data_IF_790774827079
#
_entry.id   IF_790774827079
#
_cell.length_a   1.000
_cell.length_b   1.000
_cell.length_c   1.000
_cell.angle_alpha   90.00
_cell.angle_beta   90.00
_cell.angle_gamma   90.00
#
_symmetry.space_group_name_H-M   'P 1'
#
loop_
_entity.id
_entity.type
_entity.pdbx_description
1 polymer ?
#
# COMPACT_ATOMS: atom_id res chain seq x y z
N UNK A 1 5.57 -51.42 -54.23
CA UNK A 1 5.72 -49.63 -55.12
C UNK A 1 4.88 -49.23 -55.44
N UNK A 2 4.78 -47.80 -54.66
CA UNK A 2 4.52 -46.57 -55.18
C UNK A 2 3.02 -46.90 -56.22
N UNK A 3 2.35 -45.73 -55.80
CA UNK A 3 1.75 -44.29 -54.80
C UNK A 3 0.73 -43.77 -55.42
N UNK A 4 0.33 -43.13 -54.44
CA UNK A 4 -1.17 -41.83 -54.51
C UNK A 4 -1.80 -41.63 -54.32
N UNK A 5 -2.86 -41.57 -53.48
CA UNK A 5 -4.41 -41.19 -52.91
C UNK A 5 -4.02 -39.91 -52.56
N UNK A 6 -5.19 -39.28 -53.26
CA UNK A 6 -5.32 -37.55 -53.17
C UNK A 6 -6.52 -37.26 -52.36
N UNK A 7 -6.29 -37.04 -51.15
CA UNK A 7 -7.88 -36.60 -50.35
C UNK A 7 -7.63 -35.10 -50.62
N UNK A 8 -8.74 -34.48 -50.88
CA UNK A 8 -9.17 -32.94 -50.63
C UNK A 8 -9.20 -32.57 -49.07
N UNK A 9 -8.57 -31.54 -49.14
CA UNK A 9 -9.03 -30.85 -47.14
C UNK A 9 -9.65 -29.82 -47.57
N UNK A 10 -10.99 -29.72 -46.91
CA UNK A 10 -11.95 -29.00 -46.77
C UNK A 10 -11.37 -28.29 -45.74
N UNK A 11 -11.42 -26.71 -46.11
CA UNK A 11 -11.16 -25.94 -45.37
C UNK A 11 -12.36 -25.38 -44.36
N UNK A 12 -12.45 -25.65 -43.18
CA UNK A 12 -13.52 -25.08 -42.21
C UNK A 12 -12.90 -23.85 -42.06
N UNK A 13 -13.37 -22.56 -42.20
CA UNK A 13 -13.03 -21.29 -41.57
C UNK A 13 -13.99 -21.39 -40.11
N UNK A 14 -13.13 -21.11 -39.39
CA UNK A 14 -13.93 -20.58 -37.92
C UNK A 14 -13.14 -19.68 -37.62
N UNK A 15 -13.60 -18.61 -37.68
CA UNK A 15 -14.08 -17.15 -37.30
C UNK A 15 -13.64 -17.56 -35.32
N UNK A 16 -12.64 -17.30 -35.44
CA UNK A 16 -12.03 -16.55 -34.06
C UNK A 16 -12.65 -15.00 -33.88
N UNK A 17 -13.73 -15.25 -33.24
CA UNK A 17 -13.61 -13.50 -32.25
C UNK A 17 -12.89 -13.50 -31.13
N UNK A 18 -11.77 -12.56 -31.53
CA UNK A 18 -11.26 -12.20 -30.54
C UNK A 18 -12.62 -11.09 -29.57
N UNK A 19 -12.55 -11.64 -28.27
CA UNK A 19 -13.44 -11.15 -27.60
C UNK A 19 -12.04 -10.33 -27.09
N UNK A 20 -12.13 -9.17 -27.60
CA UNK A 20 -11.05 -7.83 -26.71
C UNK A 20 -11.36 -7.80 -24.92
N UNK A 21 -10.61 -8.17 -24.09
CA UNK A 21 -11.24 -8.26 -22.77
C UNK A 21 -10.73 -6.98 -22.41
N UNK A 22 -12.05 -6.02 -22.16
CA UNK A 22 -11.34 -4.84 -21.75
C UNK A 22 -10.94 -4.77 -19.99
N UNK A 23 -10.14 -4.37 -19.80
CA UNK A 23 -9.65 -4.01 -18.51
C UNK A 23 -10.34 -3.72 -17.68
N UNK A 24 -10.52 -3.64 -16.34
CA UNK A 24 -12.03 -3.41 -15.06
C UNK A 24 -11.27 -1.97 -15.08
N UNK A 25 -11.52 -0.82 -14.74
CA UNK A 25 -10.66 0.47 -14.47
C UNK A 25 -10.90 0.78 -13.38
N UNK A 26 -9.54 0.88 -12.42
CA UNK A 26 -9.00 0.82 -11.05
C UNK A 26 -10.05 2.04 -10.38
N UNK A 27 -10.76 3.09 -11.22
CA UNK A 27 -11.33 4.29 -11.36
C UNK A 27 -12.70 4.39 -9.61
N UNK A 28 -13.24 3.22 -9.87
CA UNK A 28 -14.04 2.72 -9.48
C UNK A 28 -13.84 2.83 -7.67
N UNK A 29 -13.02 2.07 -7.38
CA UNK A 29 -12.32 1.43 -6.06
C UNK A 29 -12.13 2.66 -5.11
N UNK A 30 -11.06 3.51 -5.50
CA UNK A 30 -10.81 4.82 -4.90
C UNK A 30 -12.20 5.56 -4.44
N UNK A 31 -13.02 6.15 -5.34
CA UNK A 31 -13.94 6.91 -5.38
C UNK A 31 -14.68 6.42 -4.41
N UNK A 32 -14.94 5.25 -3.41
CA UNK A 32 -15.55 4.93 -2.44
C UNK A 32 -15.36 5.00 -1.07
N UNK A 33 -13.64 5.13 -0.92
CA UNK A 33 -13.02 4.80 -0.19
C UNK A 33 -13.47 6.19 1.38
N UNK A 34 -13.64 7.08 0.20
CA UNK A 34 -13.11 8.31 0.93
C UNK A 34 -14.76 9.19 0.88
N UNK A 35 -15.84 8.70 0.40
CA UNK A 35 -16.86 9.27 0.44
C UNK A 35 -16.96 10.09 2.05
N UNK A 36 -17.75 11.62 1.96
CA UNK A 36 -17.98 12.28 2.99
C UNK A 36 -19.34 12.07 3.66
N UNK A 37 -20.11 11.03 3.81
CA UNK A 37 -20.91 10.87 4.60
C UNK A 37 -20.49 10.98 6.07
N UNK A 38 -21.78 12.07 6.95
CA UNK A 38 -21.75 12.42 7.96
C UNK A 38 -22.00 11.24 9.14
N UNK A 39 -21.13 10.66 9.56
CA UNK A 39 -22.03 9.11 10.49
C UNK A 39 -21.56 10.02 11.97
N UNK A 40 -22.88 9.85 13.12
CA UNK A 40 -23.49 10.14 14.03
C UNK A 40 -22.41 9.35 14.85
N UNK A 41 -21.48 10.73 15.75
CA UNK A 41 -20.54 10.22 16.79
C UNK A 41 -20.81 9.60 18.17
N UNK A 42 -19.36 8.65 18.50
CA UNK A 42 -19.92 7.68 19.41
C UNK A 42 -19.80 8.33 20.88
N UNK A 43 -21.12 7.96 21.53
CA UNK A 43 -20.53 8.64 23.19
C UNK A 43 -18.80 8.65 24.00
N UNK A 44 -18.88 9.84 24.68
CA UNK A 44 -17.41 9.66 25.15
C UNK A 44 -17.31 8.35 26.35
N UNK A 45 -16.12 7.68 26.28
CA UNK A 45 -15.39 6.70 26.91
C UNK A 45 -14.67 7.03 28.50
N UNK A 46 -15.04 6.73 29.59
CA UNK A 46 -14.28 7.08 30.76
C UNK A 46 -12.66 6.87 30.55
N UNK A 47 -12.18 7.45 31.64
CA UNK A 47 -10.45 7.91 31.16
C UNK A 47 -9.96 6.58 31.71
N UNK A 48 -9.00 5.60 30.97
CA UNK A 48 -8.54 4.77 31.43
C UNK A 48 -7.15 4.97 32.20
N UNK A 49 -6.95 4.72 33.12
CA UNK A 49 -5.74 4.29 33.95
C UNK A 49 -4.32 4.24 33.15
N UNK A 50 -3.32 4.43 33.28
CA UNK A 50 -1.98 3.56 32.63
C UNK A 50 -1.52 2.50 33.18
N UNK A 51 -1.41 1.44 32.33
CA UNK A 51 -0.77 0.27 33.24
C UNK A 51 0.88 0.21 33.01
N UNK A 52 1.32 0.33 34.25
CA UNK A 52 3.04 0.57 34.22
C UNK A 52 3.60 -1.02 33.40
N UNK A 53 3.15 -1.55 33.13
CA UNK A 53 3.86 -2.70 32.19
C UNK A 53 3.88 -2.28 30.85
N UNK A 54 3.23 -1.57 30.17
CA UNK A 54 3.52 -1.38 29.02
C UNK A 54 4.59 -1.28 28.43
N UNK A 55 5.40 -2.33 27.40
CA UNK A 55 5.88 -2.23 26.71
C UNK A 55 6.05 -0.97 25.81
N UNK A 56 7.30 0.02 25.76
CA UNK A 56 7.41 1.40 25.05
C UNK A 56 6.68 0.96 24.07
N UNK A 57 5.59 0.80 23.20
CA UNK A 57 5.05 1.53 22.04
C UNK A 57 6.36 1.64 21.18
N UNK A 58 6.82 1.20 19.83
CA UNK A 58 7.32 1.58 18.86
C UNK A 58 6.81 3.19 18.63
N UNK A 59 7.65 4.10 18.46
CA UNK A 59 7.11 5.68 17.86
C UNK A 59 7.25 4.90 16.29
N UNK A 60 5.69 5.35 15.35
CA UNK A 60 5.67 5.07 14.38
C UNK A 60 6.31 6.38 13.50
N UNK A 61 6.45 7.09 14.06
CA UNK A 61 6.87 8.47 12.87
C UNK A 61 8.63 8.15 13.13
N UNK A 62 9.17 7.38 13.16
CA UNK A 62 10.52 7.00 13.56
C UNK A 62 10.66 5.47 12.31
N UNK A 63 11.55 5.11 11.19
CA UNK A 63 11.73 4.21 10.50
C UNK A 63 12.20 3.01 11.47
N UNK A 64 11.72 1.61 10.76
CA UNK A 64 12.19 0.61 11.94
C UNK A 64 13.40 0.24 10.85
N UNK A 65 14.69 0.29 11.20
CA UNK A 65 15.82 -0.32 11.14
C UNK A 65 16.16 -1.64 11.48
N UNK A 66 15.46 -2.80 10.68
CA UNK A 66 15.42 -4.11 11.33
C UNK A 66 16.26 -4.67 9.71
N UNK A 67 16.80 -6.16 9.48
CA UNK A 67 17.34 -6.65 8.62
C UNK A 67 16.29 -7.56 7.54
N UNK A 68 14.95 -7.47 7.70
CA UNK A 68 14.11 -8.16 7.35
C UNK A 68 13.13 -7.00 7.01
N UNK A 69 13.98 -5.71 6.99
CA UNK A 69 12.87 -4.32 6.75
C UNK A 69 13.43 -3.76 5.52
N UNK A 70 13.37 -3.30 4.51
CA UNK A 70 13.81 -2.55 3.50
C UNK A 70 13.91 -1.29 3.61
N UNK A 71 14.91 -0.69 3.52
CA UNK A 71 15.33 1.13 4.05
C UNK A 71 14.29 2.04 3.22
N UNK A 72 13.81 2.42 3.92
CA UNK A 72 13.07 3.68 3.42
C UNK A 72 13.69 4.72 2.87
N UNK A 73 13.42 5.64 1.80
CA UNK A 73 13.99 6.60 1.50
C UNK A 73 14.13 7.42 1.94
N UNK A 74 15.84 7.85 2.46
CA UNK A 74 15.84 9.14 3.54
C UNK A 74 15.44 10.03 3.79
N UNK A 75 14.95 11.25 2.47
CA UNK A 75 14.50 11.97 2.40
C UNK A 75 13.12 12.30 3.36
N UNK A 76 12.59 11.29 2.97
CA UNK A 76 11.22 10.45 3.79
C UNK A 76 11.19 9.97 4.76
N UNK A 77 11.97 9.91 5.24
CA UNK A 77 12.11 9.11 6.78
C UNK A 77 12.30 10.27 7.60
N UNK A 78 13.50 10.58 7.18
CA UNK A 78 14.06 12.03 7.83
C UNK A 78 12.96 13.65 8.60
N UNK A 79 11.84 13.40 6.97
CA UNK A 79 10.47 14.11 7.11
C UNK A 79 9.52 13.61 7.79
N UNK A 80 9.42 12.29 7.88
CA UNK A 80 8.51 11.78 8.99
C UNK A 80 9.03 12.24 10.60
N UNK A 81 10.14 11.60 10.76
CA UNK A 81 10.66 11.63 11.76
C UNK A 81 10.43 13.50 12.30
N UNK A 82 9.94 14.32 11.73
CA UNK A 82 9.81 15.97 12.05
C UNK A 82 8.61 16.42 11.48
N UNK A 83 7.88 15.47 11.78
CA UNK A 83 6.47 15.56 11.84
C UNK A 83 5.92 16.80 13.02
N UNK A 84 5.08 17.41 12.57
CA UNK A 84 4.75 18.61 13.91
C UNK A 84 3.23 17.57 14.53
N UNK A 85 3.37 17.27 15.30
CA UNK A 85 2.68 15.96 15.94
C UNK A 85 1.56 17.13 16.73
N UNK A 86 1.82 18.40 17.07
CA UNK A 86 0.93 19.39 17.91
C UNK A 86 -0.11 19.71 16.98
N UNK A 87 0.33 20.22 15.55
CA UNK A 87 -1.24 20.53 14.77
C UNK A 87 -2.02 19.04 15.08
N UNK A 88 -3.15 19.66 15.24
CA UNK A 88 -4.56 18.47 15.56
C UNK A 88 -4.93 18.36 14.18
N UNK A 89 -5.05 16.84 13.58
CA UNK A 89 -5.77 16.65 12.54
C UNK A 89 -7.16 17.03 12.05
N UNK A 90 -7.18 17.12 10.55
CA UNK A 90 -8.82 17.18 10.54
C UNK A 90 -9.35 16.74 10.80
N UNK A 91 -9.03 14.97 11.09
CA UNK A 91 -9.93 14.45 11.21
C UNK A 91 -10.35 13.90 12.91
N UNK A 92 -11.24 13.84 13.52
CA UNK A 92 -11.90 13.87 14.77
C UNK A 92 -11.91 12.15 15.41
N UNK A 93 -11.86 11.46 13.85
CA UNK A 93 -12.40 10.10 14.37
C UNK A 93 -11.64 8.65 14.35
N UNK A 94 -11.70 8.01 14.16
CA UNK A 94 -10.90 6.71 14.36
C UNK A 94 -11.04 5.79 13.26
N UNK A 95 -11.84 5.87 12.72
CA UNK A 95 -11.58 5.34 11.36
C UNK A 95 -10.81 6.15 9.89
N UNK A 96 -10.10 7.19 10.23
CA UNK A 96 -9.40 7.60 9.59
C UNK A 96 -7.43 7.20 10.24
N UNK A 97 -7.44 6.10 11.33
CA UNK A 97 -6.71 5.47 12.30
C UNK A 97 -6.55 3.83 11.36
N UNK A 98 -7.51 3.80 10.12
CA UNK A 98 -7.31 2.84 9.83
C UNK A 98 -6.50 2.16 8.09
N UNK A 99 -6.21 1.33 7.85
CA UNK A 99 -5.16 1.41 6.20
C UNK A 99 -6.03 0.42 5.45
N UNK A 100 -5.69 0.42 4.44
CA UNK A 100 -6.30 -0.18 3.19
C UNK A 100 -5.05 -1.53 3.10
N UNK A 101 -3.73 -1.84 3.68
CA UNK A 101 -3.04 -2.41 3.81
C UNK A 101 -2.24 -2.79 5.06
N UNK A 102 -1.80 -3.68 5.47
CA UNK A 102 -0.97 -3.92 6.70
C UNK A 102 0.16 -3.04 7.05
N UNK A 103 0.86 -2.14 7.80
CA UNK A 103 1.75 -1.26 8.22
C UNK A 103 2.59 -2.15 7.75
N UNK A 104 4.05 -1.91 7.10
CA UNK A 104 5.34 -2.45 6.71
C UNK A 104 5.79 -3.48 7.87
N UNK A 105 5.76 -2.53 8.79
CA UNK A 105 6.44 -2.52 10.15
C UNK A 105 6.03 -3.94 10.91
N UNK A 106 4.38 -4.34 10.84
CA UNK A 106 3.54 -5.17 11.37
C UNK A 106 4.09 -6.80 11.23
N UNK A 107 4.64 -7.03 9.58
CA UNK A 107 5.32 -7.94 9.28
C UNK A 107 5.98 -8.63 10.00
N UNK A 108 6.79 -7.45 10.39
CA UNK A 108 8.80 -7.70 10.60
C UNK A 108 9.29 -7.49 12.21
N UNK A 109 8.26 -6.50 12.89
CA UNK A 109 8.37 -6.04 13.96
C UNK A 109 7.94 -7.38 15.24
N UNK A 110 8.26 -8.46 14.76
CA UNK A 110 7.14 -9.74 15.91
C UNK A 110 8.32 -10.56 16.09
N UNK A 111 8.31 -11.64 16.34
CA UNK A 111 8.97 -12.69 16.77
C UNK A 111 9.06 -13.92 15.50
N UNK A 112 10.06 -14.52 15.35
CA UNK A 112 10.19 -15.01 14.05
C UNK A 112 9.38 -16.26 13.62
N UNK A 113 8.39 -17.21 14.59
CA UNK A 113 7.29 -17.50 14.18
C UNK A 113 6.16 -16.99 13.84
N UNK A 114 6.08 -15.58 14.59
CA UNK A 114 4.62 -14.71 13.90
C UNK A 114 5.12 -14.35 12.60
N UNK A 115 6.50 -13.81 12.53
CA UNK A 115 6.87 -13.15 11.19
C UNK A 115 6.53 -13.81 9.96
N UNK A 116 6.92 -15.57 10.46
CA UNK A 116 6.57 -16.57 8.95
C UNK A 116 5.28 -16.67 8.96
N UNK A 117 4.49 -16.60 9.71
CA UNK A 117 2.95 -16.74 9.97
C UNK A 117 2.22 -15.42 9.26
N UNK A 118 3.11 -14.33 9.11
CA UNK A 118 2.28 -13.24 8.69
C UNK A 118 2.66 -13.06 7.51
N UNK A 119 3.96 -13.41 7.15
CA UNK A 119 4.04 -13.34 5.26
C UNK A 119 3.59 -14.39 5.03
N UNK A 120 3.38 -15.86 5.30
CA UNK A 120 2.79 -16.67 4.57
C UNK A 120 1.48 -16.82 4.46
N UNK A 121 0.68 -16.00 5.33
CA UNK A 121 -0.75 -15.61 5.60
C UNK A 121 -0.99 -14.34 4.35
N UNK A 122 0.00 -13.50 4.65
CA UNK A 122 -0.31 -12.21 4.03
C UNK A 122 -0.20 -13.04 2.15
N UNK A 123 0.97 -13.63 1.50
CA UNK A 123 0.77 -14.26 0.26
C UNK A 123 -0.36 -15.30 -0.07
N UNK A 124 -0.63 -15.94 1.26
CA UNK A 124 -2.03 -16.62 0.41
C UNK A 124 -3.35 -15.28 0.22
N UNK A 125 -3.48 -14.42 1.37
CA UNK A 125 -4.81 -13.56 0.48
C UNK A 125 -4.21 -12.21 -0.62
N UNK A 126 -2.95 -11.67 -0.84
CA UNK A 126 -2.63 -10.74 -1.22
C UNK A 126 -3.25 -10.71 -2.11
N UNK A 127 -3.14 -11.58 -3.71
CA UNK A 127 -3.88 -11.40 -5.01
C UNK A 127 -5.43 -11.25 -4.69
N UNK A 128 -5.95 -11.61 -3.88
CA UNK A 128 -7.14 -11.77 -3.58
C UNK A 128 -7.89 -9.98 -2.95
N UNK A 129 -7.17 -9.81 -1.88
CA UNK A 129 -7.03 -8.17 -1.74
C UNK A 129 -6.97 -7.47 -3.13
N UNK A 130 -5.36 -7.71 -3.46
CA UNK A 130 -5.52 -6.88 -5.09
C UNK A 130 -6.51 -6.43 -5.42
N UNK A 131 -7.52 -7.70 -6.20
CA UNK A 131 -8.54 -8.09 -7.00
C UNK A 131 -10.07 -6.96 -6.59
N UNK A 132 -9.78 -7.47 -5.21
CA UNK A 132 -11.07 -6.50 -4.51
C UNK A 132 -10.44 -5.46 -4.38
N UNK A 133 -9.57 -4.60 -4.26
CA UNK A 133 -8.90 -2.93 -4.74
C UNK A 133 -9.61 -2.63 -5.70
N UNK A 134 -9.72 -3.34 -6.74
CA UNK A 134 -9.95 -3.08 -8.10
C UNK A 134 -11.67 -3.20 -8.24
N UNK A 135 -12.48 -3.86 -7.47
CA UNK A 135 -13.79 -4.01 -7.76
C UNK A 135 -15.07 -3.49 -6.70
N UNK A 136 -14.37 -3.49 -5.68
CA UNK A 136 -14.96 -2.71 -5.03
C UNK A 136 -14.42 -1.40 -3.90
N UNK A 137 -15.15 -0.75 -3.25
CA UNK A 137 -14.65 -0.07 -2.15
C UNK A 137 -13.89 -0.54 -1.24
N UNK A 138 -12.56 -0.40 -0.67
CA UNK A 138 -11.74 -1.13 -0.12
C UNK A 138 -11.92 -0.79 1.05
N UNK A 139 -12.50 -1.87 2.37
CA UNK A 139 -12.84 -1.73 3.51
C UNK A 139 -11.43 -1.10 4.21
N UNK A 140 -11.40 -0.18 4.77
CA UNK A 140 -10.33 0.37 5.79
C UNK A 140 -10.18 -0.70 7.37
N UNK A 141 -8.75 -1.37 7.29
CA UNK A 141 -8.72 -1.88 8.41
C UNK A 141 -7.37 -1.58 9.70
N UNK A 142 -8.54 -1.00 10.66
CA UNK A 142 -7.17 -1.21 11.95
C UNK A 142 -6.15 -2.01 11.79
N UNK A 143 -5.01 -1.62 12.83
CA UNK A 143 -3.86 -2.12 12.69
C UNK A 143 -3.96 -3.53 13.83
N UNK A 144 -4.90 -3.59 14.76
CA UNK A 144 -5.72 -4.99 15.57
C UNK A 144 -6.14 -5.69 14.40
N UNK A 145 -7.44 -5.39 13.73
CA UNK A 145 -7.66 -6.47 12.42
C UNK A 145 -6.99 -7.07 11.13
N UNK A 146 -6.13 -6.03 10.82
CA UNK A 146 -4.41 -6.57 9.81
C UNK A 146 -4.19 -7.97 10.71
N UNK A 147 -3.45 -7.49 11.93
CA UNK A 147 -2.94 -8.26 12.97
C UNK A 147 -3.47 -9.64 12.91
N UNK A 148 -5.22 -9.93 13.33
CA UNK A 148 -5.71 -10.96 13.49
C UNK A 148 -6.20 -11.55 11.85
N UNK A 149 -6.27 -11.12 10.79
CA UNK A 149 -5.62 -11.71 9.46
C UNK A 149 -4.78 -12.17 9.35
N UNK A 150 -3.59 -11.85 9.55
CA UNK A 150 -2.35 -12.10 9.55
C UNK A 150 -1.91 -13.53 10.60
N UNK A 151 -2.61 -13.54 11.71
CA UNK A 151 -2.63 -14.59 12.49
C UNK A 151 -3.48 -15.48 11.89
N UNK A 152 -4.21 -15.30 11.00
CA UNK A 152 -5.43 -16.56 10.60
C UNK A 152 -6.62 -16.93 11.91
N UNK A 153 -6.71 -15.44 12.28
CA UNK A 153 -7.43 -15.56 13.88
C UNK A 153 -9.38 -15.05 13.09
N UNK A 154 -9.02 -15.19 11.60
CA UNK A 154 -10.51 -15.09 11.01
C UNK A 154 -11.37 -16.58 11.06
N UNK A 155 -10.15 -17.75 11.23
CA UNK A 155 -11.28 -19.04 11.29
C UNK A 155 -11.62 -19.27 12.39
N UNK A 156 -10.95 -18.75 13.71
CA UNK A 156 -11.34 -18.96 15.23
C UNK A 156 -12.46 -18.68 15.12
N UNK A 157 -13.38 -19.49 15.44
CA UNK A 157 -15.41 -19.33 15.91
C UNK A 157 -14.91 -19.45 17.26
N UNK A 158 -14.97 -18.06 18.13
CA UNK A 158 -15.06 -18.48 19.54
C UNK A 158 -16.70 -18.20 19.50
N UNK A 159 -17.24 -18.70 21.08
CA UNK A 159 -18.87 -19.04 21.66
C UNK A 159 -19.52 -18.31 20.42
N UNK A 160 -20.77 -18.95 20.25
CA UNK A 160 -21.61 -18.24 19.54
C UNK A 160 -22.16 -16.61 19.77
N UNK A 161 -22.44 -15.49 19.23
CA UNK A 161 -22.60 -14.39 19.54
C UNK A 161 -21.65 -13.49 20.27
N UNK A 162 -20.15 -14.19 20.70
CA UNK A 162 -18.85 -13.22 21.44
C UNK A 162 -18.86 -12.58 20.72
N UNK A 163 -17.92 -11.72 20.92
CA UNK A 163 -16.80 -10.15 20.47
C UNK A 163 -15.96 -10.96 19.44
N UNK A 164 -15.30 -12.15 19.93
CA UNK A 164 -14.44 -12.51 19.15
C UNK A 164 -15.01 -13.35 17.57
N UNK A 165 -16.03 -14.13 17.91
CA UNK A 165 -16.87 -14.56 16.55
C UNK A 165 -17.54 -13.28 16.21
N UNK A 166 -17.98 -12.53 16.47
CA UNK A 166 -18.53 -11.25 15.52
C UNK A 166 -17.29 -10.65 14.49
N UNK A 167 -16.32 -10.82 15.04
CA UNK A 167 -15.01 -10.34 14.64
C UNK A 167 -14.47 -10.58 13.43
N UNK A 168 -14.22 -12.24 14.18
CA UNK A 168 -13.47 -13.34 13.14
C UNK A 168 -14.95 -13.23 12.09
N UNK A 169 -16.20 -13.23 11.97
CA UNK A 169 -17.35 -13.33 10.90
C UNK A 169 -17.21 -12.23 9.97
N UNK A 170 -16.59 -10.81 10.84
CA UNK A 170 -16.73 -9.65 10.07
C UNK A 170 -15.84 -9.56 8.66
N UNK A 171 -14.22 -10.21 9.33
CA UNK A 171 -13.17 -10.15 8.57
C UNK A 171 -13.07 -11.79 7.55
N UNK A 172 -14.06 -12.77 7.98
CA UNK A 172 -13.97 -13.57 7.31
C UNK A 172 -15.05 -12.86 5.57
N UNK A 173 -16.10 -12.51 6.07
CA UNK A 173 -16.87 -11.50 5.23
C UNK A 173 -16.54 -11.03 4.54
N UNK A 174 -15.20 -9.79 5.03
CA UNK A 174 -14.42 -8.75 3.88
C UNK A 174 -13.38 -9.87 3.14
N UNK A 175 -12.70 -11.36 3.42
CA UNK A 175 -11.52 -11.79 2.99
C UNK A 175 -12.44 -12.36 2.11
N UNK A 176 -13.05 -13.22 2.20
CA UNK A 176 -14.15 -14.13 1.28
C UNK A 176 -13.56 -13.68 -0.05
N UNK A 177 -14.26 -12.31 -0.80
CA UNK A 177 -14.57 -11.87 -2.21
C UNK A 177 -13.06 -12.23 -2.59
N UNK A 178 -11.69 -12.02 -1.67
CA UNK A 178 -10.54 -11.80 -2.14
C UNK A 178 -10.15 -13.35 -2.14
N UNK A 179 -10.13 -14.52 -1.24
CA UNK A 179 -9.96 -15.62 -1.62
C UNK A 179 -11.01 -16.44 -2.81
N UNK A 180 -11.82 -16.26 -3.20
CA UNK A 180 -12.71 -16.47 -4.00
C UNK A 180 -12.06 -16.17 -5.53
N UNK A 181 -11.77 -14.80 -5.66
CA UNK A 181 -11.05 -14.57 -6.91
C UNK A 181 -9.59 -15.14 -6.97
N UNK A 182 -9.08 -15.63 -6.01
CA UNK A 182 -7.55 -16.59 -6.23
C UNK A 182 -7.64 -18.08 -6.28
N UNK A 183 -9.23 -18.00 -5.95
CA UNK A 183 -9.39 -20.16 -6.49
C UNK A 183 -8.69 -20.31 -5.25
N UNK A 184 -8.29 -19.75 -3.80
CA UNK A 184 -8.58 -20.28 -2.28
C UNK A 184 -9.67 -20.86 -2.22
N UNK A 185 -10.33 -22.55 -2.02
CA UNK A 185 -11.48 -22.53 -2.63
C UNK A 185 -11.98 -22.65 -0.37
N UNK A 186 -11.39 -22.27 0.23
CA UNK A 186 -12.16 -22.01 1.78
C UNK A 186 -10.76 -21.98 2.24
N UNK A 187 -10.97 -20.93 3.41
CA UNK A 187 -10.21 -20.72 4.46
C UNK A 187 -9.41 -21.72 5.43
N UNK A 188 -10.38 -23.00 5.01
CA UNK A 188 -10.21 -24.43 6.07
C UNK A 188 -8.84 -24.94 5.51
N UNK A 189 -7.47 -24.37 5.73
CA UNK A 189 -6.10 -23.85 6.19
C UNK A 189 -5.29 -23.27 7.13
N UNK A 190 -6.49 -21.74 7.31
CA UNK A 190 -5.90 -20.87 8.29
C UNK A 190 -5.94 -21.18 9.63
N UNK A 191 -5.68 -21.06 10.81
CA UNK A 191 -3.79 -20.60 10.79
C UNK A 191 -2.80 -21.80 10.13
N UNK A 192 -2.27 -22.02 9.53
CA UNK A 192 -1.51 -22.66 9.07
C UNK A 192 -0.58 -23.55 10.12
N UNK A 193 -0.18 -24.68 10.79
CA UNK A 193 0.94 -24.99 11.58
C UNK A 193 1.83 -24.54 11.16
N UNK A 194 2.83 -24.34 12.63
CA UNK A 194 4.16 -23.49 12.97
C UNK A 194 5.16 -24.85 11.82
N UNK A 195 4.99 -26.10 11.66
CA UNK A 195 5.71 -26.87 11.01
C UNK A 195 5.73 -27.20 9.71
N UNK A 196 4.38 -26.45 8.97
CA UNK A 196 4.17 -26.03 7.29
C UNK A 196 4.38 -25.06 7.21
N UNK A 197 4.76 -23.60 7.80
CA UNK A 197 5.28 -22.81 6.82
C UNK A 197 6.35 -22.94 6.35
N UNK A 198 6.67 -22.41 5.52
CA UNK A 198 7.21 -21.85 4.65
C UNK A 198 8.61 -21.07 5.78
N UNK A 199 9.93 -21.30 5.04
CA UNK A 199 11.03 -20.35 5.77
C UNK A 199 11.25 -19.54 4.68
N UNK A 200 11.12 -18.35 5.55
CA UNK A 200 11.81 -17.24 4.24
C UNK A 200 13.20 -16.59 4.33
N UNK A 201 13.96 -16.21 3.70
CA UNK A 201 14.90 -15.68 3.13
C UNK A 201 14.98 -14.21 3.84
N UNK A 202 15.73 -13.68 3.96
CA UNK A 202 15.96 -12.00 3.96
C UNK A 202 15.45 -11.20 2.70
N UNK A 203 15.98 -11.62 1.56
CA UNK A 203 15.48 -11.08 0.72
C UNK A 203 14.42 -11.41 0.34
N UNK A 204 13.50 -12.42 0.29
CA UNK A 204 11.90 -12.56 0.26
C UNK A 204 11.39 -11.64 1.35
N UNK A 205 11.67 -11.57 2.43
CA UNK A 205 11.13 -10.82 3.58
C UNK A 205 10.84 -9.50 2.99
N UNK A 206 12.53 -8.74 2.69
CA UNK A 206 11.68 -7.33 1.99
C UNK A 206 11.25 -7.62 1.06
N UNK A 207 11.42 -8.30 0.22
CA UNK A 207 10.61 -8.07 -1.33
C UNK A 207 8.72 -7.76 -0.96
N UNK A 208 8.57 -8.83 0.58
CA UNK A 208 7.03 -8.69 0.81
C UNK A 208 6.83 -7.69 1.53
N UNK A 209 7.55 -7.27 1.82
CA UNK A 209 7.32 -6.04 2.72
C UNK A 209 7.57 -4.68 1.93
N UNK A 210 8.44 -4.86 1.00
CA UNK A 210 8.67 -3.87 -0.14
C UNK A 210 7.38 -3.56 -0.63
N UNK A 211 6.66 -4.31 -1.54
CA UNK A 211 5.24 -4.53 -1.76
C UNK A 211 3.96 -4.19 -1.05
N UNK A 212 4.43 -4.44 0.03
CA UNK A 212 2.92 -3.85 1.46
C UNK A 212 3.53 -2.66 1.22
N UNK A 213 4.46 -1.96 1.59
CA UNK A 213 4.98 -1.04 1.86
C UNK A 213 4.67 -0.13 0.86
N UNK A 214 5.09 -0.32 -0.77
CA UNK A 214 4.65 0.23 -1.95
C UNK A 214 3.51 0.23 -2.72
N UNK A 215 2.44 -0.60 -2.61
CA UNK A 215 1.42 -0.65 -2.37
C UNK A 215 0.38 0.35 -1.08
N UNK A 216 0.84 0.30 -0.28
CA UNK A 216 0.23 0.80 0.53
C UNK A 216 0.51 2.35 0.73
N UNK A 217 1.25 2.54 0.08
CA UNK A 217 2.07 4.12 -0.17
C UNK A 217 1.28 4.73 -1.51
N UNK A 218 1.25 4.15 -2.55
CA UNK A 218 0.16 4.55 -3.62
C UNK A 218 -1.21 4.72 -3.27
N UNK A 219 -1.61 4.18 -2.87
CA UNK A 219 -3.15 4.30 -2.00
C UNK A 219 -3.11 5.54 -1.23
N UNK A 220 -1.89 5.44 0.10
CA UNK A 220 -2.28 6.69 0.60
C UNK A 220 -2.11 7.88 0.61
N UNK A 221 -1.54 7.78 -0.60
CA UNK A 221 -0.78 9.04 -1.48
C UNK A 221 -1.94 9.74 -2.49
N UNK A 222 -3.19 8.50 -2.41
CA UNK A 222 -3.88 9.22 -3.76
C UNK A 222 -5.10 9.29 -3.04
N UNK A 223 -5.17 8.77 -1.88
CA UNK A 223 -6.14 9.37 -0.61
C UNK A 223 -5.81 10.70 -0.15
N UNK A 224 -4.84 10.90 0.12
CA UNK A 224 -4.20 11.97 0.50
C UNK A 224 -4.02 13.20 -0.51
N UNK A 225 -4.22 13.17 -1.85
CA UNK A 225 -4.70 14.13 -2.72
C UNK A 225 -6.01 14.42 -3.26
N UNK A 226 -6.41 13.38 -3.16
CA UNK A 226 -7.98 13.89 -3.20
C UNK A 226 -8.48 14.35 -2.31
N UNK A 227 -8.06 14.03 -0.80
CA UNK A 227 -8.72 14.69 0.61
C UNK A 227 -8.63 16.05 0.17
N UNK A 228 -6.54 16.46 0.27
CA UNK A 228 -6.52 18.04 0.15
C UNK A 228 -6.59 18.81 -0.93
N UNK A 229 -6.55 18.06 -2.07
CA UNK A 229 -7.13 18.98 -3.47
C UNK A 229 -8.63 19.21 -3.48
N UNK A 230 -9.34 17.82 -3.31
CA UNK A 230 -10.90 18.29 -3.29
C UNK A 230 -10.81 17.88 -4.95
N UNK A 231 -10.06 16.90 -5.79
CA UNK A 231 -10.20 16.50 -7.19
C UNK A 231 -10.12 15.10 -7.61
N UNK A 232 -10.85 14.70 -8.51
CA UNK A 232 -10.54 13.64 -8.20
C UNK A 232 -9.70 13.52 -9.70
N UNK A 233 -8.51 12.66 -9.85
CA UNK A 233 -7.36 13.09 -10.55
C UNK A 233 -6.38 11.95 -10.46
N UNK A 234 -6.65 10.81 -11.02
CA UNK A 234 -5.91 9.87 -10.62
C UNK A 234 -4.76 9.23 -11.52
N UNK A 235 -5.23 9.66 -13.29
CA UNK A 235 -3.85 9.90 -13.80
C UNK A 235 -2.61 10.45 -13.50
N UNK A 236 -2.84 11.57 -13.11
CA UNK A 236 -2.01 12.10 -12.34
C UNK A 236 -1.39 12.23 -10.96
N UNK A 237 -1.81 11.41 -10.25
CA UNK A 237 -1.28 10.77 -9.19
C UNK A 237 -0.70 9.28 -9.36
N UNK A 238 -0.87 8.61 -10.38
CA UNK A 238 -0.37 7.73 -11.35
C UNK A 238 1.29 8.40 -11.57
N UNK A 239 1.27 9.48 -12.24
CA UNK A 239 2.02 10.13 -12.79
C UNK A 239 3.56 10.35 -11.83
N UNK A 240 3.11 10.24 -10.23
CA UNK A 240 3.96 10.08 -9.38
C UNK A 240 4.88 8.92 -9.14
N UNK A 241 4.20 7.54 -9.77
CA UNK A 241 5.40 6.32 -9.72
C UNK A 241 5.95 5.86 -10.47
N UNK A 242 6.72 5.09 -10.39
CA UNK A 242 7.01 4.09 -11.11
C UNK A 242 6.27 3.05 -11.79
N UNK A 243 6.24 2.91 -13.34
CA UNK A 243 5.30 2.11 -14.07
C UNK A 243 3.81 2.80 -13.99
N UNK A 244 3.37 3.76 -13.74
CA UNK A 244 2.33 4.79 -13.65
C UNK A 244 1.28 3.57 -12.81
N UNK A 245 1.52 2.77 -11.97
CA UNK A 245 0.67 1.76 -11.49
C UNK A 245 0.15 2.05 -9.63
N UNK A 246 -0.42 1.72 -9.13
CA UNK A 246 -1.08 1.79 -8.42
C UNK A 246 -1.19 0.58 -7.10
N UNK A 247 -1.13 -0.19 -8.23
CA UNK A 247 -1.55 -1.90 -7.35
C UNK A 247 -0.51 -2.90 -8.42
N UNK A 248 0.17 -3.40 -7.03
CA UNK A 248 1.02 -4.83 -7.51
C UNK A 248 2.31 -4.08 -8.60
N UNK A 249 3.19 -3.12 -7.79
CA UNK A 249 3.99 -3.11 -8.83
C UNK A 249 4.97 -3.91 -9.22
N UNK A 250 5.68 -4.39 -10.16
CA UNK A 250 6.78 -5.07 -10.14
C UNK A 250 8.13 -4.83 -9.53
N UNK A 251 8.62 -5.77 -9.08
CA UNK A 251 9.93 -5.89 -7.88
C UNK A 251 11.04 -5.28 -8.86
N UNK A 252 11.30 -5.42 -10.41
CA UNK A 252 11.82 -4.20 -11.19
C UNK A 252 11.97 -3.21 -10.84
N UNK A 253 10.70 -2.40 -10.17
CA UNK A 253 10.90 -1.16 -9.99
C UNK A 253 11.19 -0.50 -9.05
N UNK A 254 11.68 -1.38 -7.60
CA UNK A 254 12.13 -1.06 -6.60
C UNK A 254 13.36 -0.03 -7.10
N UNK A 255 14.00 0.02 -7.69
CA UNK A 255 14.78 0.88 -7.81
C UNK A 255 15.03 2.26 -8.69
N UNK A 256 13.64 2.28 -9.18
CA UNK A 256 13.04 3.59 -10.03
C UNK A 256 11.95 4.70 -9.24
N UNK A 257 11.55 5.13 -9.76
CA UNK A 257 11.00 6.37 -9.10
C UNK A 257 11.14 7.11 -8.22
N UNK A 258 10.46 7.49 -6.75
CA UNK A 258 11.05 7.83 -5.47
C UNK A 258 12.63 6.91 -5.42
N UNK A 259 12.68 5.70 -5.70
CA UNK A 259 13.88 5.12 -4.83
C UNK A 259 14.78 4.87 -6.11
N UNK A 260 14.92 5.81 -6.84
CA UNK A 260 15.81 5.42 -7.94
C UNK A 260 17.23 6.49 -7.48
N UNK A 261 18.39 5.75 -7.52
CA UNK A 261 19.83 5.58 -6.92
C UNK A 261 20.51 7.50 -7.19
N UNK A 262 19.86 7.75 -8.12
CA UNK A 262 20.80 9.29 -8.88
C UNK A 262 19.38 10.04 -8.64
N UNK A 263 19.57 11.13 -8.17
CA UNK A 263 18.85 11.94 -8.14
C UNK A 263 18.03 12.79 -9.42
N UNK A 264 18.50 12.68 -10.83
CA UNK A 264 18.18 12.96 -11.86
C UNK A 264 17.56 12.09 -12.21
N UNK A 265 17.11 10.83 -11.87
CA UNK A 265 16.32 9.35 -12.47
C UNK A 265 15.10 9.61 -11.49
N UNK A 266 14.95 10.69 -10.45
CA UNK A 266 13.79 10.96 -9.18
C UNK A 266 12.85 12.28 -9.39
N UNK A 267 13.84 13.25 -9.95
CA UNK A 267 13.40 14.97 -10.22
C UNK A 267 12.17 14.74 -10.88
N UNK A 268 11.69 13.98 -12.36
CA UNK A 268 10.49 13.71 -12.25
C UNK A 268 9.33 13.39 -11.58
N UNK A 269 9.38 12.27 -11.20
CA UNK A 269 8.72 11.96 -9.59
C UNK A 269 8.36 13.07 -8.65
N UNK A 270 9.48 13.46 -8.50
CA UNK A 270 9.36 14.71 -7.29
C UNK A 270 8.86 15.55 -7.75
N UNK A 271 9.04 16.67 -8.95
CA UNK A 271 8.43 17.50 -9.94
C UNK A 271 6.93 16.94 -9.91
N UNK A 272 6.16 16.13 -10.70
CA UNK A 272 4.66 15.31 -10.74
C UNK A 272 4.40 15.74 -9.12
N UNK A 273 5.18 15.07 -7.95
CA UNK A 273 4.10 15.09 -6.67
C UNK A 273 4.17 16.47 -6.46
N UNK A 274 5.22 17.33 -6.39
CA UNK A 274 5.09 19.10 -6.35
C UNK A 274 4.24 19.91 -7.00
N UNK A 275 4.06 19.42 -8.57
CA UNK A 275 2.62 19.81 -9.22
C UNK A 275 1.39 19.38 -8.63
N UNK A 276 0.87 18.34 -7.85
CA UNK A 276 -0.52 17.86 -7.22
C UNK A 276 -0.63 18.58 -5.73
N UNK A 277 0.97 19.00 -4.83
CA UNK A 277 0.73 19.99 -4.13
C UNK A 277 0.44 20.76 -4.29
N UNK A 278 0.56 21.74 -4.97
CA UNK A 278 -0.10 22.99 -5.47
C UNK A 278 -1.29 23.28 -5.34
N UNK A 279 -2.34 22.39 -5.74
CA UNK A 279 -3.85 22.28 -5.21
C UNK A 279 -4.06 22.10 -3.27
N UNK A 280 -3.38 21.65 -2.83
CA UNK A 280 -3.60 20.84 -1.58
C UNK A 280 -3.64 22.17 -0.69
N UNK A 281 -4.92 21.74 0.21
CA UNK A 281 -5.20 22.67 1.21
C UNK A 281 -4.82 22.01 2.67
N UNK A 282 -3.84 22.74 3.01
CA UNK A 282 -3.05 22.11 4.31
C UNK A 282 -2.90 23.59 5.46
N UNK A 283 -3.29 22.56 6.46
CA UNK A 283 -3.19 23.75 7.93
C UNK A 283 -1.55 24.81 8.00
N UNK A 284 -0.53 23.42 7.76
CA UNK A 284 0.70 24.38 7.43
C UNK A 284 1.04 25.11 5.92
N UNK A 285 2.03 25.69 6.40
CA UNK A 285 2.36 26.75 5.17
C UNK A 285 2.81 25.88 4.12
N UNK A 286 2.80 25.49 2.89
CA UNK A 286 3.39 25.18 1.66
C UNK A 286 4.93 25.51 1.39
N UNK A 287 5.94 25.01 1.07
CA UNK A 287 7.16 25.45 1.09
C UNK A 287 7.07 26.78 -0.33
N UNK A 288 7.92 27.54 -0.63
CA UNK A 288 8.21 28.33 -1.47
C UNK A 288 9.13 27.58 -2.74
N UNK A 289 9.81 26.94 -2.08
CA UNK A 289 10.34 25.84 -3.63
C UNK A 289 9.33 25.29 -4.60
N UNK A 290 7.91 24.65 -3.85
CA UNK A 290 7.00 23.84 -4.39
C UNK A 290 6.38 24.41 -5.53
N UNK A 291 5.76 26.25 -5.41
CA UNK A 291 5.52 26.76 -6.05
C UNK A 291 6.06 27.13 -7.42
N UNK A 292 7.49 26.66 -7.36
CA UNK A 292 8.41 27.11 -8.44
C UNK A 292 8.36 26.41 -9.83
N UNK A 293 7.86 24.99 -9.70
CA UNK A 293 7.06 23.85 -10.07
C UNK A 293 6.18 24.66 -11.51
N UNK A 294 6.21 25.60 -11.80
CA UNK A 294 4.95 25.98 -12.12
C UNK A 294 5.57 27.14 -12.90
N UNK A 295 6.29 27.45 -12.56
CA UNK A 295 7.40 28.60 -13.37
C UNK A 295 8.33 28.14 -14.47
N UNK A 296 7.99 28.06 -15.89
CA UNK A 296 8.66 27.61 -17.01
C UNK A 296 9.88 28.16 -17.19
N UNK A 297 10.13 29.44 -16.71
CA UNK A 297 11.85 29.75 -17.36
C UNK A 297 12.51 29.31 -16.36
N UNK A 298 12.28 29.06 -15.19
CA UNK A 298 12.89 28.81 -13.85
C UNK A 298 13.81 27.33 -13.86
N UNK A 299 15.29 27.79 -13.74
CA UNK A 299 16.40 26.70 -14.21
C UNK A 299 16.71 25.95 -12.99
N UNK A 300 15.95 24.33 -13.15
CA UNK A 300 16.56 23.49 -11.95
C UNK A 300 18.10 23.59 -11.98
N UNK A 301 18.51 23.76 -10.81
CA UNK A 301 20.35 23.26 -10.26
C UNK A 301 20.28 21.60 -9.50
N UNK A 302 21.28 21.16 -9.22
CA UNK A 302 21.10 20.01 -8.94
C UNK A 302 20.72 20.46 -7.20
N UNK A 303 20.98 21.39 -7.04
CA UNK A 303 20.38 21.88 -5.41
C UNK A 303 19.32 22.53 -5.50
N UNK A 304 18.72 23.02 -6.26
CA UNK A 304 17.13 23.18 -6.29
C UNK A 304 16.52 22.22 -6.09
N UNK A 305 16.78 20.54 -6.90
CA UNK A 305 16.46 19.64 -6.80
C UNK A 305 16.43 18.86 -5.64
N UNK A 306 17.41 18.54 -4.69
CA UNK A 306 17.38 18.44 -3.44
C UNK A 306 17.22 18.98 -2.48
N UNK A 307 16.98 20.48 -2.89
CA UNK A 307 15.57 21.39 -1.75
C UNK A 307 14.61 21.30 -2.28
N UNK A 308 13.79 20.74 -3.67
CA UNK A 308 12.38 20.27 -3.82
C UNK A 308 11.95 19.27 -3.22
N UNK A 309 13.10 18.17 -3.50
CA UNK A 309 12.85 16.62 -2.72
C UNK A 309 12.42 17.12 -1.31
N UNK A 310 13.48 17.73 -0.55
CA UNK A 310 13.22 17.58 0.73
C UNK A 310 11.86 18.40 1.27
N UNK A 311 11.64 19.46 0.42
CA UNK A 311 10.29 20.24 0.76
C UNK A 311 9.05 19.43 0.27
N UNK A 312 9.20 18.84 -0.67
CA UNK A 312 8.08 18.01 -1.21
C UNK A 312 7.73 16.77 -0.20
N UNK A 313 8.68 16.00 0.26
CA UNK A 313 9.52 14.97 1.41
C UNK A 313 8.07 15.21 2.97
N UNK A 314 8.75 16.44 3.38
CA UNK A 314 8.27 17.32 4.74
C UNK A 314 6.65 17.94 4.60
N UNK A 315 6.17 18.50 3.22
CA UNK A 315 5.25 18.60 2.96
C UNK A 315 4.19 17.28 2.75
N UNK A 316 4.45 16.39 2.35
CA UNK A 316 3.81 15.33 2.62
C UNK A 316 3.58 14.53 3.24
N UNK A 317 4.49 14.29 4.40
CA UNK A 317 4.18 13.70 5.56
C UNK A 317 3.74 14.47 6.56
N UNK A 318 3.97 16.28 6.69
CA UNK A 318 3.12 16.59 7.70
C UNK A 318 1.27 16.78 6.87
N UNK A 319 1.28 17.37 5.99
CA UNK A 319 -0.19 16.69 5.10
C UNK A 319 -0.63 15.62 5.32
N UNK A 320 -0.42 14.44 5.27
CA UNK A 320 -0.45 13.54 5.61
C UNK A 320 -0.90 13.18 7.32
N UNK A 321 0.08 13.59 8.62
CA UNK A 321 -0.64 13.55 9.28
C UNK A 321 -1.76 14.53 9.66
N UNK A 322 -2.07 15.69 9.24
CA UNK A 322 -3.28 16.57 9.29
C UNK A 322 -4.19 15.57 9.04
N UNK A 323 -4.41 15.26 7.85
CA UNK A 323 -5.65 14.98 7.14
C UNK A 323 -5.89 13.19 7.64
N UNK A 324 -4.75 12.14 8.21
CA UNK A 324 -5.07 10.95 8.61
C UNK A 324 -4.60 10.92 10.08
N UNK A 325 -4.04 11.42 10.69
CA UNK A 325 -3.45 11.45 12.32
C UNK A 325 -2.69 10.40 12.58
N UNK A 326 -2.33 9.60 11.76
CA UNK A 326 -1.27 8.43 11.54
C UNK A 326 0.28 9.01 11.08
N UNK A 327 1.35 8.09 11.35
CA UNK A 327 2.79 8.13 10.52
C UNK A 327 2.14 7.88 9.32
N UNK A 328 2.48 7.84 8.04
CA UNK A 328 2.46 7.74 6.60
C UNK A 328 3.58 6.21 6.55
N UNK A 329 2.75 5.76 5.43
CA UNK A 329 3.59 4.39 4.94
C UNK A 329 4.82 5.17 4.02
N UNK A 330 5.94 4.72 4.25
CA UNK A 330 6.93 5.40 3.54
C UNK A 330 7.14 4.32 2.31
N UNK A 331 7.19 4.54 1.02
CA UNK A 331 8.29 3.98 -0.17
C UNK A 331 9.53 3.77 0.42
N UNK A 332 9.91 2.28 -0.53
CA UNK A 332 11.59 1.87 0.31
C UNK A 332 11.80 1.23 -1.39
N UNK A 333 13.54 0.79 -0.77
CA UNK A 333 14.15 0.66 -1.79
C UNK A 333 14.48 -0.70 -1.68
N UNK A 334 14.71 -1.71 -2.23
CA UNK A 334 15.88 -3.10 -2.69
C UNK A 334 16.86 -2.75 -2.72
N UNK A 335 18.10 -2.97 -1.43
CA UNK A 335 19.52 -3.25 -1.93
C UNK A 335 20.13 -4.28 -2.17
N UNK A 336 18.88 -5.48 -2.65
CA UNK A 336 19.97 -6.32 -3.37
C UNK A 336 19.49 -6.61 -4.63
N UNK A 337 20.46 -7.60 -5.50
CA UNK A 337 19.73 -7.88 -6.28
C UNK A 337 19.24 -8.81 -7.12
N UNK A 338 18.07 -8.23 -7.78
CA UNK A 338 16.87 -8.98 -8.29
C UNK A 338 17.05 -10.09 -9.01
N UNK A 339 16.98 -11.64 -8.95
CA UNK A 339 17.19 -12.38 -9.93
C UNK A 339 16.89 -12.39 -10.81
N UNK A 340 17.22 -12.76 -12.18
CA UNK A 340 16.51 -12.23 -13.32
C UNK A 340 15.68 -13.46 -13.92
N UNK A 341 14.40 -13.01 -13.67
CA UNK A 341 13.96 -14.42 -14.59
C UNK A 341 14.34 -14.93 -15.73
N UNK A 342 14.93 -15.85 -15.68
CA UNK A 342 15.60 -16.47 -16.47
C UNK A 342 14.11 -17.18 -17.53
N UNK A 343 14.08 -15.95 -18.71
CA UNK A 343 12.34 -16.22 -19.15
C UNK A 343 11.87 -15.23 -19.85
N UNK A 344 12.70 -13.83 -20.24
CA UNK A 344 11.93 -13.58 -21.24
C UNK A 344 12.67 -12.82 -22.73
N UNK A 345 12.35 -14.31 -23.61
CA UNK A 345 13.31 -14.54 -24.63
C UNK A 345 12.08 -13.38 -26.24
#
# INVERSE_FOLDING_TARGET
MQSGSSETNSSSNRDINHVRAESPQITTAVDAIFSTDPVKAPAKAPPTVPNPAAKTERDKFVALAVVDMPPSIISMADALAKVDRSVVPYTSHGADRCYVFPEPALLVNTTPDRRRKFLHHWNLVRDGFLYVLTQHQPQLLSSQEWRDILEGLVTERGPARSRTHRRSSKLEDLIRPALQASNVASIEGLPVSLDRLPHFTVEETCEIVWLVAETGFHFEFCALDRRASGKDRLDEVRACFAGHMLVGAPLHLSKQGWAAPALEERHRYVGQTAFLMLDWKTKSARPDIINRVKDLHFRWSLSDMQLLKTAVCRHYTQAFWEYFGHAAVLPMRLDHELEKEDGEI
#
